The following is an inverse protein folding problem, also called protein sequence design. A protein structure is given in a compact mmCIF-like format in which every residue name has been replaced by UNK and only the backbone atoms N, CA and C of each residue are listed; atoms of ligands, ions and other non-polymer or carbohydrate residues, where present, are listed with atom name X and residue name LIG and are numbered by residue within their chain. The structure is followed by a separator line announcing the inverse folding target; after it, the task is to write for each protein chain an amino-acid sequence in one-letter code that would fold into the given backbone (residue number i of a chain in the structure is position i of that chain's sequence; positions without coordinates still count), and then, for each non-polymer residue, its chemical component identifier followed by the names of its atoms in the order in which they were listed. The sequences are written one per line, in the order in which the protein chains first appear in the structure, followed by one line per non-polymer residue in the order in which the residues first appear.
data_IF_788860095041
#
_entry.id   IF_788860095041
#
_cell.length_a   1.000
_cell.length_b   1.000
_cell.length_c   1.000
_cell.angle_alpha   90.00
_cell.angle_beta   90.00
_cell.angle_gamma   90.00
#
_symmetry.space_group_name_H-M   'P 1'
#
loop_
_entity.id
_entity.type
_entity.pdbx_description
1 polymer ?
#
# COMPACT_ATOMS: atom_id res chain seq x y z
N UNK A 1 52.24 19.70 49.73
CA UNK A 1 51.15 18.07 50.06
C UNK A 1 50.39 17.89 48.90
N UNK A 2 50.52 17.15 48.45
CA UNK A 2 49.64 16.73 46.91
C UNK A 2 47.74 16.61 47.81
N UNK A 3 47.26 17.53 46.70
CA UNK A 3 45.76 17.03 46.94
C UNK A 3 44.65 15.87 46.82
N UNK A 4 45.70 15.02 46.84
CA UNK A 4 45.44 13.29 46.07
C UNK A 4 44.14 13.08 46.32
N UNK A 5 43.46 13.64 46.81
CA UNK A 5 41.91 13.33 47.10
C UNK A 5 41.16 13.73 46.16
N UNK A 6 41.23 15.05 45.84
CA UNK A 6 40.71 15.78 44.62
C UNK A 6 41.27 15.04 43.67
N UNK A 7 41.92 14.78 43.10
CA UNK A 7 42.34 14.49 41.55
C UNK A 7 41.88 12.55 41.34
N UNK A 8 41.74 12.05 42.76
CA UNK A 8 40.84 10.70 42.44
C UNK A 8 39.74 10.67 42.35
N UNK A 9 39.22 11.85 43.06
CA UNK A 9 37.73 12.16 42.29
C UNK A 9 36.91 12.41 41.26
N UNK A 10 38.49 13.57 40.23
CA UNK A 10 37.85 13.54 39.06
C UNK A 10 38.04 12.45 38.33
N UNK A 11 39.35 11.82 38.83
CA UNK A 11 39.41 10.75 37.61
C UNK A 11 38.22 9.30 37.86
N UNK A 12 37.89 9.36 39.36
CA UNK A 12 36.60 8.36 38.68
C UNK A 12 35.19 8.69 38.10
N UNK A 13 34.96 10.03 38.32
CA UNK A 13 33.97 10.73 37.47
C UNK A 13 34.07 10.76 35.56
N UNK A 14 35.16 11.00 35.67
CA UNK A 14 35.95 10.46 34.16
C UNK A 14 35.03 9.60 33.83
N UNK A 15 36.05 8.64 34.74
CA UNK A 15 35.24 6.91 34.09
C UNK A 15 34.52 6.52 33.78
N UNK A 16 33.59 6.94 34.73
CA UNK A 16 32.11 7.00 35.24
C UNK A 16 31.43 7.44 34.13
N UNK A 17 31.62 8.12 33.57
CA UNK A 17 30.76 9.01 32.57
C UNK A 17 31.57 8.27 31.05
N UNK A 18 32.87 7.64 30.55
CA UNK A 18 32.79 7.13 30.19
C UNK A 18 32.41 5.44 29.80
N UNK A 19 32.56 5.21 30.77
CA UNK A 19 31.73 3.79 31.32
C UNK A 19 30.42 4.05 30.40
N UNK A 20 29.46 4.49 30.88
CA UNK A 20 27.81 5.34 30.62
C UNK A 20 27.38 5.68 28.97
N UNK A 21 28.95 6.12 28.59
CA UNK A 21 28.86 6.57 27.25
C UNK A 21 29.00 5.15 26.06
N UNK A 22 30.02 4.45 26.64
CA UNK A 22 30.18 3.20 25.91
C UNK A 22 28.99 2.06 26.11
N UNK A 23 28.44 1.99 27.36
CA UNK A 23 27.51 1.56 27.44
C UNK A 23 26.25 1.45 26.87
N UNK A 24 25.77 2.65 26.66
CA UNK A 24 24.54 3.13 25.62
C UNK A 24 25.15 3.43 24.01
N UNK A 25 26.04 3.34 23.95
CA UNK A 25 26.66 3.05 22.97
C UNK A 25 26.61 2.08 22.26
N UNK A 26 26.89 0.63 23.08
CA UNK A 26 27.35 -0.34 22.77
C UNK A 26 25.89 -1.21 22.44
N UNK A 27 24.67 -0.49 23.59
CA UNK A 27 23.44 -1.10 24.11
C UNK A 27 22.39 -0.42 22.53
N UNK A 28 22.65 0.80 22.05
CA UNK A 28 22.36 1.67 21.39
C UNK A 28 22.74 1.03 19.40
N UNK A 29 23.86 0.20 19.43
CA UNK A 29 24.81 -0.32 18.17
C UNK A 29 24.15 -1.96 18.07
N UNK A 30 23.64 -2.42 19.15
CA UNK A 30 23.68 -3.92 19.33
C UNK A 30 22.06 -3.88 18.81
N UNK A 31 21.32 -2.89 19.26
CA UNK A 31 19.66 -3.01 19.74
C UNK A 31 19.45 -2.63 18.08
N UNK A 32 20.07 -1.39 17.57
CA UNK A 32 19.88 -1.35 16.18
C UNK A 32 20.56 -2.06 15.21
N UNK A 33 21.23 -2.95 15.53
CA UNK A 33 21.89 -4.50 14.47
C UNK A 33 20.53 -5.26 14.88
N UNK A 34 20.15 -5.39 15.79
CA UNK A 34 18.51 -6.86 16.34
C UNK A 34 17.90 -6.37 15.45
N UNK A 35 17.34 -4.81 15.64
CA UNK A 35 16.12 -4.67 14.79
C UNK A 35 15.87 -4.60 13.32
N UNK A 36 17.38 -4.28 13.24
CA UNK A 36 17.77 -4.73 11.54
C UNK A 36 18.03 -5.88 10.84
N UNK A 37 17.90 -6.71 11.73
CA UNK A 37 17.92 -7.91 11.71
C UNK A 37 16.51 -8.97 11.95
N UNK A 38 16.07 -8.43 13.08
CA UNK A 38 14.42 -8.77 13.04
C UNK A 38 13.69 -8.43 12.20
N UNK A 39 14.08 -7.21 11.33
CA UNK A 39 13.22 -6.57 10.92
C UNK A 39 13.42 -7.25 8.96
N UNK A 40 14.59 -7.73 8.70
CA UNK A 40 14.92 -8.32 7.77
C UNK A 40 14.45 -9.75 7.49
N UNK A 41 13.81 -10.41 8.78
CA UNK A 41 13.47 -11.64 8.29
C UNK A 41 11.75 -11.73 8.63
N UNK A 42 11.57 -10.25 9.22
CA UNK A 42 9.79 -10.30 8.79
C UNK A 42 9.51 -9.49 7.03
N UNK A 43 10.51 -9.03 6.58
CA UNK A 43 10.69 -8.46 4.95
C UNK A 43 11.00 -9.68 4.59
N UNK A 44 11.68 -10.95 4.48
CA UNK A 44 11.47 -12.41 3.99
C UNK A 44 10.45 -12.54 3.68
N UNK A 45 9.97 -12.84 5.13
CA UNK A 45 8.52 -13.47 5.12
C UNK A 45 7.04 -12.69 4.43
N UNK A 46 7.48 -11.53 4.80
CA UNK A 46 6.82 -10.20 3.82
C UNK A 46 6.60 -10.76 2.52
N UNK A 47 7.77 -10.82 2.01
CA UNK A 47 7.98 -10.65 0.67
C UNK A 47 7.28 -12.15 0.12
N UNK A 48 7.44 -13.68 0.97
CA UNK A 48 6.62 -14.91 -0.03
C UNK A 48 4.98 -14.73 0.34
N UNK A 49 4.65 -13.73 1.47
CA UNK A 49 3.00 -13.71 1.62
C UNK A 49 2.59 -12.15 0.63
N UNK A 50 3.29 -11.76 0.33
CA UNK A 50 2.81 -10.84 -0.51
C UNK A 50 3.02 -11.43 -2.37
N UNK A 51 4.06 -12.32 -2.48
CA UNK A 51 3.93 -12.60 -3.90
C UNK A 51 3.05 -13.65 -3.62
N UNK A 52 2.66 -14.50 -2.36
CA UNK A 52 1.48 -15.32 -2.83
C UNK A 52 0.57 -14.42 -3.14
N UNK A 53 -0.13 -12.99 -2.75
CA UNK A 53 -1.33 -12.54 -2.62
C UNK A 53 -0.95 -11.65 -4.07
N UNK A 54 -0.22 -11.47 -4.38
CA UNK A 54 0.07 -11.12 -6.22
C UNK A 54 -0.07 -11.99 -7.34
N UNK A 55 0.26 -13.33 -7.14
CA UNK A 55 -0.41 -14.15 -7.88
C UNK A 55 -2.09 -14.87 -7.62
N UNK A 56 -2.63 -14.47 -6.33
CA UNK A 56 -3.57 -14.81 -5.75
C UNK A 56 -4.82 -13.95 -6.82
N UNK A 57 -4.33 -12.74 -7.22
CA UNK A 57 -4.89 -11.44 -7.62
C UNK A 57 -4.88 -11.16 -9.11
N UNK A 58 -3.89 -11.81 -9.94
CA UNK A 58 -3.07 -12.02 -11.25
C UNK A 58 -4.38 -13.26 -11.52
N UNK A 59 -4.49 -14.56 -11.06
CA UNK A 59 -5.43 -15.96 -10.75
C UNK A 59 -6.72 -14.85 -11.57
N UNK A 60 -7.24 -14.04 -10.32
CA UNK A 60 -8.75 -13.53 -10.35
C UNK A 60 -9.30 -12.93 -11.52
N UNK A 61 -7.67 -11.82 -12.03
CA UNK A 61 -8.24 -10.98 -13.31
C UNK A 61 -8.27 -11.80 -14.03
N UNK A 62 -7.27 -12.84 -14.21
CA UNK A 62 -7.01 -13.75 -15.65
C UNK A 62 -8.96 -14.62 -16.04
N UNK A 63 -9.56 -14.38 -14.49
CA UNK A 63 -10.66 -15.17 -14.47
C UNK A 63 -11.85 -13.95 -14.76
N UNK A 64 -11.24 -12.84 -14.30
CA UNK A 64 -12.42 -11.71 -14.80
C UNK A 64 -12.10 -11.45 -16.21
N UNK A 65 -11.00 -11.44 -16.78
CA UNK A 65 -10.78 -11.94 -18.71
C UNK A 65 -11.32 -12.44 -18.77
N UNK A 66 -11.39 -13.93 -18.58
CA UNK A 66 -12.24 -14.93 -19.16
C UNK A 66 -13.58 -14.79 -19.85
N UNK A 67 -14.36 -14.26 -18.39
CA UNK A 67 -15.55 -14.14 -18.42
C UNK A 67 -16.16 -12.66 -19.06
N UNK A 68 -15.50 -11.64 -19.10
CA UNK A 68 -15.17 -10.40 -19.69
C UNK A 68 -14.75 -9.70 -20.60
N UNK A 69 -14.24 -11.27 -21.23
CA UNK A 69 -13.41 -10.81 -22.41
C UNK A 69 -12.74 -9.83 -22.67
N UNK A 70 -11.81 -9.52 -21.67
CA UNK A 70 -10.99 -8.34 -21.46
C UNK A 70 -9.59 -8.37 -21.45
N UNK A 71 -9.07 -9.77 -22.57
CA UNK A 71 -8.00 -10.04 -22.40
C UNK A 71 -6.82 -9.36 -22.94
N UNK A 72 -6.89 -7.99 -23.61
CA UNK A 72 -5.99 -6.88 -24.04
C UNK A 72 -5.55 -6.50 -22.37
N UNK A 73 -6.65 -6.08 -21.70
CA UNK A 73 -6.04 -5.34 -20.46
C UNK A 73 -6.01 -5.63 -19.46
N UNK A 74 -6.42 -7.54 -19.43
CA UNK A 74 -5.29 -8.44 -18.72
C UNK A 74 -3.75 -8.81 -18.95
N UNK A 75 -3.52 -8.87 -20.30
CA UNK A 75 -2.47 -8.89 -20.56
C UNK A 75 -1.74 -7.63 -20.94
N UNK A 76 -2.13 -6.40 -21.21
CA UNK A 76 -1.38 -4.99 -20.91
C UNK A 76 -0.90 -4.48 -19.28
N UNK A 77 -2.06 -4.88 -18.25
CA UNK A 77 -1.83 -4.48 -16.93
C UNK A 77 -1.43 -6.07 -15.87
N UNK A 78 -2.44 -6.90 -16.20
CA UNK A 78 -2.31 -8.14 -15.53
C UNK A 78 -0.73 -8.94 -15.86
N UNK A 79 -0.19 -9.33 -16.93
CA UNK A 79 1.20 -9.59 -16.84
C UNK A 79 2.10 -8.80 -16.81
N UNK A 80 2.05 -7.36 -17.11
CA UNK A 80 3.40 -6.46 -16.53
C UNK A 80 3.47 -6.06 -15.06
N UNK A 81 2.39 -5.93 -14.43
CA UNK A 81 2.37 -6.23 -13.18
C UNK A 81 2.79 -6.81 -12.13
N UNK A 82 2.50 -8.41 -12.80
CA UNK A 82 3.19 -9.69 -12.15
C UNK A 82 4.77 -9.54 -12.49
N UNK A 83 5.13 -9.68 -13.54
CA UNK A 83 6.73 -9.32 -13.95
C UNK A 83 7.58 -8.10 -13.56
N UNK A 84 6.72 -7.18 -13.43
CA UNK A 84 7.22 -6.22 -12.70
C UNK A 84 7.35 -6.05 -11.45
N UNK A 85 6.83 -6.65 -10.33
CA UNK A 85 7.06 -7.37 -9.19
C UNK A 85 8.20 -8.34 -9.05
N UNK A 86 7.92 -9.25 -10.14
CA UNK A 86 9.01 -10.41 -9.68
C UNK A 86 10.45 -9.85 -10.18
N UNK A 87 10.71 -9.04 -11.28
CA UNK A 87 11.67 -8.58 -11.93
C UNK A 87 12.73 -7.73 -10.55
N UNK A 88 11.52 -6.88 -10.11
CA UNK A 88 11.95 -5.70 -8.78
C UNK A 88 12.31 -6.95 -7.58
N UNK A 89 12.25 -8.33 -7.39
CA UNK A 89 12.29 -9.01 -6.24
C UNK A 89 13.74 -9.86 -6.83
N UNK A 90 13.96 -9.86 -8.03
CA UNK A 90 15.10 -10.79 -8.29
C UNK A 90 15.96 -9.77 -8.45
N UNK A 91 16.37 -8.69 -9.00
CA UNK A 91 17.21 -7.49 -9.05
C UNK A 91 17.40 -6.50 -7.65
N UNK A 92 16.14 -6.47 -6.48
CA UNK A 92 16.34 -5.78 -5.50
C UNK A 92 15.54 -6.21 -4.44
N UNK A 93 16.00 -7.14 -3.24
CA UNK A 93 15.29 -8.20 -2.97
C UNK A 93 15.19 -7.37 -1.51
N UNK A 94 14.07 -7.36 -0.41
CA UNK A 94 14.37 -6.37 0.78
C UNK A 94 14.20 -4.76 0.45
N UNK A 95 14.64 -4.25 -0.72
CA UNK A 95 14.71 -2.62 -1.04
C UNK A 95 13.62 -2.20 -0.65
N UNK A 96 13.32 -1.34 -0.10
CA UNK A 96 12.02 -0.15 -0.08
C UNK A 96 11.44 0.31 -1.51
N UNK A 97 12.36 0.35 -2.53
CA UNK A 97 11.66 0.14 -3.83
C UNK A 97 11.05 -1.30 -4.21
N UNK A 98 11.28 -1.94 -3.81
CA UNK A 98 10.25 -3.36 -3.87
C UNK A 98 9.12 -3.74 -2.94
N UNK A 99 9.02 -3.18 -2.04
CA UNK A 99 8.28 -2.65 -1.37
C UNK A 99 7.18 -1.78 -1.63
N UNK A 100 7.52 -0.98 -1.66
CA UNK A 100 6.52 0.90 -2.67
C UNK A 100 6.42 -0.23 -4.40
N UNK A 101 7.38 -0.83 -4.75
CA UNK A 101 6.52 -1.65 -5.87
C UNK A 101 5.19 -2.51 -5.91
N UNK A 102 5.57 -3.46 -5.01
CA UNK A 102 4.66 -4.65 -4.03
C UNK A 102 3.19 -3.41 -4.10
N UNK A 103 3.00 -2.54 -3.26
CA UNK A 103 1.96 -1.54 -3.67
C UNK A 103 0.83 -0.83 -4.86
N UNK A 104 2.40 -0.41 -5.73
CA UNK A 104 2.39 -0.06 -6.45
C UNK A 104 1.41 -1.12 -7.77
N UNK A 105 1.87 -2.60 -7.72
CA UNK A 105 0.94 -3.35 -8.73
C UNK A 105 -0.08 -3.75 -7.94
N UNK A 106 -0.16 -4.28 -6.79
CA UNK A 106 -1.30 -4.26 -6.16
C UNK A 106 -2.93 -3.13 -6.56
N UNK A 107 -2.40 -2.18 -6.77
CA UNK A 107 -3.41 -0.88 -6.69
C UNK A 107 -3.69 -1.00 -8.33
N UNK A 108 -2.80 -1.47 -9.27
CA UNK A 108 -2.72 -1.55 -10.23
C UNK A 108 -4.07 -3.05 -11.04
N UNK A 109 -3.80 -3.89 -9.98
CA UNK A 109 -4.55 -4.91 -9.74
C UNK A 109 -6.07 -4.33 -9.39
N UNK A 110 -5.89 -3.45 -8.46
CA UNK A 110 -7.55 -2.96 -7.77
C UNK A 110 -8.14 -2.32 -9.00
N UNK A 111 -7.31 -1.92 -10.28
CA UNK A 111 -7.86 -1.14 -10.85
C UNK A 111 -8.54 -1.81 -12.06
N UNK A 112 -7.62 -2.95 -12.44
CA UNK A 112 -7.82 -3.19 -13.81
C UNK A 112 -9.11 -4.93 -13.47
N UNK A 113 -9.29 -4.78 -12.30
CA UNK A 113 -10.94 -5.34 -11.65
C UNK A 113 -11.81 -4.61 -11.74
N UNK A 114 -12.04 -3.44 -11.47
CA UNK A 114 -12.65 -2.00 -11.88
C UNK A 114 -12.77 -2.05 -12.94
N UNK A 115 -11.75 -1.88 -13.73
CA UNK A 115 -12.18 -1.94 -15.27
C UNK A 115 -13.20 -3.03 -16.20
N UNK A 116 -12.91 -4.24 -15.62
CA UNK A 116 -12.58 -5.66 -16.06
C UNK A 116 -14.46 -5.53 -15.88
N UNK A 117 -14.75 -5.65 -14.40
CA UNK A 117 -16.03 -6.02 -13.48
C UNK A 117 -17.08 -4.59 -14.31
N UNK A 118 -16.81 -3.15 -13.93
CA UNK A 118 -17.62 -2.25 -13.32
C UNK A 118 -18.27 -2.01 -13.04
N UNK A 119 -17.92 -2.82 -11.48
CA UNK A 119 -19.26 -2.54 -10.25
C UNK A 119 -18.16 -2.16 -9.03
N UNK A 120 -19.34 -1.15 -8.77
CA UNK A 120 -18.86 -0.82 -7.39
C UNK A 120 -18.06 -1.13 -6.38
N UNK A 121 -19.00 -2.53 -5.82
CA UNK A 121 -18.15 -3.26 -5.06
C UNK A 121 -16.76 -4.03 -5.40
N UNK A 122 -16.39 -4.16 -6.40
CA UNK A 122 -14.86 -4.37 -6.66
C UNK A 122 -14.16 -3.47 -5.98
N UNK A 123 -14.29 -2.10 -5.99
CA UNK A 123 -13.56 -0.98 -5.32
C UNK A 123 -13.27 -1.06 -3.75
N UNK A 124 -13.51 -2.26 -3.10
CA UNK A 124 -13.30 -2.97 -1.43
C UNK A 124 -11.90 -3.68 -2.02
N UNK A 125 -11.97 -4.43 -3.07
CA UNK A 125 -10.48 -4.66 -3.15
C UNK A 125 -9.62 -3.73 -2.87
N UNK A 126 -9.35 -2.49 -2.79
CA UNK A 126 -8.40 -1.54 -2.15
C UNK A 126 -7.89 -1.79 -1.16
N UNK A 127 -9.18 -1.58 -0.13
CA UNK A 127 -8.91 -2.32 1.09
C UNK A 127 -8.53 -3.67 1.87
N UNK A 128 -8.39 -4.68 1.20
CA UNK A 128 -7.71 -5.97 1.38
C UNK A 128 -6.75 -5.59 0.54
N UNK A 129 -6.10 -5.03 -0.35
CA UNK A 129 -4.56 -5.03 -0.96
C UNK A 129 -4.10 -4.06 -0.01
N UNK A 130 -4.54 -2.82 0.54
CA UNK A 130 -3.70 -2.44 1.53
C UNK A 130 -3.72 -2.78 2.88
N UNK A 131 -4.36 -3.59 3.04
CA UNK A 131 -4.63 -4.65 4.28
C UNK A 131 -2.97 -5.30 3.94
N UNK A 132 -3.05 -5.61 2.95
CA UNK A 132 -1.65 -6.80 2.57
C UNK A 132 -0.50 -5.87 2.76
N UNK A 133 -0.72 -5.09 2.65
CA UNK A 133 1.12 -3.94 2.70
C UNK A 133 1.30 -3.86 3.97
N UNK A 134 0.37 -3.63 5.22
CA UNK A 134 0.64 -3.84 6.57
C UNK A 134 1.77 -4.85 6.95
N UNK A 135 1.73 -5.70 6.27
CA UNK A 135 2.84 -7.54 6.49
C UNK A 135 4.01 -6.93 6.24
N UNK A 136 4.54 -5.86 5.24
CA UNK A 136 5.97 -5.05 5.43
C UNK A 136 6.06 -4.52 6.41
N UNK A 137 5.02 -4.05 7.31
CA UNK A 137 5.65 -2.71 8.55
C UNK A 137 5.74 -1.56 8.47
N UNK A 138 5.93 -1.16 7.12
CA UNK A 138 6.68 -0.29 6.32
C UNK A 138 5.41 0.64 6.22
N UNK A 139 4.93 1.83 6.80
CA UNK A 139 4.46 2.87 5.95
C UNK A 139 4.67 3.74 5.48
N UNK A 140 6.06 3.97 5.15
CA UNK A 140 6.59 4.96 4.09
C UNK A 140 6.13 4.19 2.82
N UNK A 141 6.43 2.73 2.68
CA UNK A 141 5.95 2.55 1.39
C UNK A 141 5.06 2.40 0.80
N UNK A 142 3.89 2.43 1.93
CA UNK A 142 2.07 2.56 2.10
C UNK A 142 1.50 3.40 1.15
N UNK A 143 2.51 4.68 1.62
CA UNK A 143 1.98 6.05 0.52
C UNK A 143 2.19 6.01 -0.62
N UNK A 144 3.00 6.16 -1.62
CA UNK A 144 3.02 6.27 -2.91
C UNK A 144 1.79 5.07 -3.63
N UNK A 145 1.17 4.19 -2.70
CA UNK A 145 0.14 3.22 -3.11
C UNK A 145 -0.98 4.01 -2.94
N UNK A 146 -1.24 4.63 -1.98
CA UNK A 146 -2.89 5.05 -1.91
C UNK A 146 -2.60 6.45 -2.57
N UNK A 147 -1.43 6.88 -2.49
CA UNK A 147 -1.60 8.33 -3.94
C UNK A 147 -1.47 7.84 -5.02
N UNK A 148 -1.27 6.72 -5.49
CA UNK A 148 -1.29 6.58 -6.82
C UNK A 148 -2.69 5.98 -7.13
N UNK A 149 -3.51 5.08 -5.74
CA UNK A 149 -4.61 4.89 -6.83
C UNK A 149 -5.31 5.88 -5.99
N UNK A 150 -5.96 7.02 -5.75
CA UNK A 150 -6.65 8.19 -5.13
C UNK A 150 -6.36 8.89 -6.59
N UNK A 151 -4.91 9.39 -6.88
CA UNK A 151 -4.49 10.09 -8.36
C UNK A 151 -5.09 9.55 -9.29
N UNK A 152 -5.27 7.68 -9.82
CA UNK A 152 -5.69 7.21 -10.70
C UNK A 152 -7.10 7.29 -10.58
N UNK A 153 -8.07 7.53 -9.41
CA UNK A 153 -9.37 7.13 -9.31
C UNK A 153 -9.97 8.61 -9.97
N UNK A 154 -9.21 9.70 -9.43
CA UNK A 154 -9.37 11.22 -9.70
C UNK A 154 -9.07 11.28 -11.44
N UNK A 155 -8.59 11.05 -11.62
CA UNK A 155 -8.53 11.01 -12.84
C UNK A 155 -8.99 10.23 -13.97
N UNK A 156 -9.57 9.27 -13.51
CA UNK A 156 -10.74 8.51 -14.12
C UNK A 156 -12.31 9.33 -13.99
N UNK A 157 -12.35 10.34 -12.77
CA UNK A 157 -13.76 10.64 -13.08
C UNK A 157 -13.17 11.87 -13.98
N UNK A 158 -12.10 12.48 -14.02
CA UNK A 158 -11.76 13.67 -14.55
C UNK A 158 -12.01 13.44 -16.51
N UNK A 159 -11.50 11.85 -16.60
CA UNK A 159 -11.82 11.27 -17.92
C UNK A 159 -13.46 11.16 -18.35
N UNK A 160 -14.11 11.39 -17.27
CA UNK A 160 -15.80 11.07 -17.51
C UNK A 160 -15.97 9.30 -17.71
N UNK A 161 -14.75 8.68 -17.83
CA UNK A 161 -15.21 7.00 -18.18
C UNK A 161 -15.29 5.88 -16.90
N UNK A 162 -15.39 6.74 -15.86
CA UNK A 162 -15.97 5.68 -14.68
C UNK A 162 -16.64 6.54 -13.86
N UNK A 163 -18.13 6.53 -13.21
CA UNK A 163 -18.60 6.99 -12.25
C UNK A 163 -19.11 8.54 -12.67
N UNK A 164 -20.30 8.23 -13.19
CA UNK A 164 -21.25 9.56 -13.02
C UNK A 164 -21.48 9.84 -11.42
N UNK A 165 -20.22 10.38 -10.85
CA UNK A 165 -20.19 10.21 -9.16
C UNK A 165 -21.76 11.62 -9.26
N UNK A 166 -21.86 12.45 -10.21
CA UNK A 166 -23.14 13.20 -10.36
C UNK A 166 -24.24 12.84 -10.10
N UNK A 167 -24.74 11.21 -11.12
CA UNK A 167 -25.45 10.42 -10.99
C UNK A 167 -25.86 9.73 -9.26
N UNK A 168 -24.64 9.04 -8.97
CA UNK A 168 -25.08 8.22 -8.12
C UNK A 168 -25.25 9.65 -6.94
N UNK A 169 -24.29 10.42 -6.43
CA UNK A 169 -24.68 11.64 -5.39
C UNK A 169 -25.81 12.32 -5.89
N UNK A 170 -26.81 12.71 -6.98
CA UNK A 170 -27.82 12.95 -7.71
C UNK A 170 -28.98 11.91 -7.05
N UNK A 171 -29.09 10.42 -7.58
CA UNK A 171 -29.70 9.66 -7.39
C UNK A 171 -30.13 9.50 -5.55
N UNK A 172 -28.40 9.15 -5.06
CA UNK A 172 -28.60 9.15 -3.41
C UNK A 172 -29.22 10.54 -2.54
N UNK A 173 -29.09 11.80 -3.44
CA UNK A 173 -29.55 13.39 -2.76
C UNK A 173 -31.49 12.53 -2.98
N UNK A 174 -31.54 12.54 -4.09
CA UNK A 174 -32.93 12.54 -4.53
C UNK A 174 -33.68 11.03 -3.54
N UNK A 175 -32.87 10.03 -3.33
CA UNK A 175 -33.74 9.46 -1.75
C UNK A 175 -34.13 9.93 -0.43
N UNK A 176 -32.78 11.11 -0.34
CA UNK A 176 -32.82 11.48 0.85
C UNK A 176 -33.27 12.92 1.15
N UNK A 177 -33.46 13.64 0.21
CA UNK A 177 -34.53 14.60 -0.33
C UNK A 177 -35.18 14.58 -1.40
N UNK A 178 -36.41 13.62 -1.31
CA UNK A 178 -37.56 13.68 -2.87
C UNK A 178 -37.68 15.19 -2.69
N UNK A 179 -37.09 15.56 -3.90
CA UNK A 179 -37.52 16.92 -3.87
C UNK A 179 -39.11 17.49 -4.11
N UNK A 180 -39.80 17.95 -3.90
CA UNK A 180 -41.34 18.36 -3.99
C UNK A 180 -42.09 18.02 -5.62
N UNK A 181 -42.34 17.10 -5.49
CA UNK A 181 -43.58 16.14 -6.67
C UNK A 181 -43.25 17.33 -7.48
N UNK A 182 -42.34 17.26 -8.54
CA UNK A 182 -42.87 17.72 -9.95
C UNK A 182 -43.52 16.93 -10.47
N UNK A 183 -44.69 17.62 -11.50
CA UNK A 183 -46.00 17.13 -11.87
C UNK A 183 -45.48 16.53 -13.44
N UNK A 184 -44.11 16.48 -13.63
CA UNK A 184 -43.88 16.04 -15.25
C UNK A 184 -43.27 15.32 -15.53
N UNK A 185 -43.06 14.11 -14.44
CA UNK A 185 -43.16 12.46 -14.78
C UNK A 185 -44.16 11.49 -15.37
N UNK A 186 -44.59 11.96 -16.22
CA UNK A 186 -45.98 11.21 -16.78
C UNK A 186 -45.40 11.10 -17.95
N UNK A 187 -44.43 9.67 -17.87
CA UNK A 187 -44.44 9.21 -19.40
C UNK A 187 -45.78 9.00 -19.83
N UNK A 188 -46.17 9.26 -21.11
CA UNK A 188 -46.95 9.32 -21.94
C UNK A 188 -47.31 7.60 -22.42
N UNK A 189 -48.16 7.09 -22.02
CA UNK A 189 -47.99 5.63 -22.15
C UNK A 189 -48.26 5.49 -24.02
N UNK A 190 -46.80 4.54 -24.37
CA UNK A 190 -47.92 3.86 -25.84
C UNK A 190 -46.48 3.26 -25.87
#
# INVERSE_FOLDING_TARGET
MINSTGDLIERLNITKTLYSQFEQGAERGLSSQLISEALQEVYQRGHLVMAGYIWLNFLLSFGFAFFYQTWLAFAAVGLLSLLAFHLAVYFYPQYFFTRVLAGLVLQAFVLLFIYQVGRPEVQYFFFTSFTMLIVYQDERAMWPSVLLFFGQMLFFVLLGTYVNIGSLVWEGLQRIYPGPDTPFSRKPGH
#
